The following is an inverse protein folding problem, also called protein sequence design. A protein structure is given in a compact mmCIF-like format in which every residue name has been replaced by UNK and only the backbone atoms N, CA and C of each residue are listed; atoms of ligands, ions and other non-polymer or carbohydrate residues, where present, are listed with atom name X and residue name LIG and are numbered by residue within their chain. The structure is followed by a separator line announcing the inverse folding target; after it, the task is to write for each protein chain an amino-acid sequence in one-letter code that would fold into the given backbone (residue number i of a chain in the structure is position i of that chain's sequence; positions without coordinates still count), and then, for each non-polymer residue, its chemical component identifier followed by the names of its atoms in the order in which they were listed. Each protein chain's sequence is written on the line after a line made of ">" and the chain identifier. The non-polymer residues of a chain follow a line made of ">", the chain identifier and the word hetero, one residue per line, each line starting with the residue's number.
data_IF_852915671301
#
_entry.id   IF_852915671301
#
_cell.length_a   1.000
_cell.length_b   1.000
_cell.length_c   1.000
_cell.angle_alpha   90.00
_cell.angle_beta   90.00
_cell.angle_gamma   90.00
#
_symmetry.space_group_name_H-M   'P 1'
#
loop_
_entity.id
_entity.type
_entity.pdbx_description
1 polymer ?
#
# COMPACT_ATOMS: atom_id res chain seq x y z
N UNK A 1 24.13 -1.96 24.80
CA UNK A 1 24.06 -1.00 24.03
C UNK A 1 22.42 -1.29 23.68
N UNK A 2 21.58 -0.16 23.60
CA UNK A 2 20.07 -0.16 22.53
C UNK A 2 20.56 0.35 21.12
N UNK A 3 19.92 -1.34 20.58
CA UNK A 3 19.86 -0.98 19.19
C UNK A 3 19.03 0.51 18.37
N UNK A 4 19.11 0.95 17.80
CA UNK A 4 17.72 1.98 17.26
C UNK A 4 18.33 1.83 15.85
N UNK A 5 16.79 1.83 15.13
CA UNK A 5 16.28 2.24 13.82
C UNK A 5 16.68 3.95 13.16
N UNK A 6 17.22 3.82 12.11
CA UNK A 6 17.60 4.80 11.80
C UNK A 6 16.61 4.97 10.79
N UNK A 7 15.77 6.77 11.16
CA UNK A 7 14.62 7.28 9.61
C UNK A 7 15.73 7.89 8.94
N UNK A 8 15.58 6.97 7.68
CA UNK A 8 16.52 7.91 6.75
C UNK A 8 15.57 9.16 5.53
N UNK A 9 16.67 9.93 5.40
CA UNK A 9 15.94 10.82 4.76
C UNK A 9 14.96 10.46 3.70
N UNK A 10 15.15 9.22 2.81
CA UNK A 10 14.93 8.69 1.63
C UNK A 10 13.73 8.45 2.33
N UNK A 11 13.24 7.45 3.56
CA UNK A 11 12.12 7.19 4.46
C UNK A 11 10.99 8.10 4.46
N UNK A 12 11.71 9.35 4.97
CA UNK A 12 10.75 10.56 4.85
C UNK A 12 10.39 11.08 3.87
N UNK A 13 11.33 10.78 2.55
CA UNK A 13 10.41 11.49 1.32
C UNK A 13 9.67 10.28 1.04
N UNK A 14 9.59 9.02 0.74
CA UNK A 14 8.16 8.31 0.90
C UNK A 14 7.18 8.82 1.84
N UNK A 15 7.48 9.13 3.22
CA UNK A 15 6.28 9.16 3.72
C UNK A 15 5.49 10.39 3.84
N UNK A 16 6.58 11.43 3.25
CA UNK A 16 5.86 12.43 2.65
C UNK A 16 5.24 12.75 1.22
N UNK A 17 5.19 11.95 0.69
CA UNK A 17 4.73 11.51 -0.78
C UNK A 17 3.10 11.02 -0.60
N UNK A 18 2.68 10.41 0.78
CA UNK A 18 1.27 9.28 1.36
C UNK A 18 0.79 10.34 2.21
N UNK A 19 1.71 11.38 2.63
CA UNK A 19 1.18 12.31 3.51
C UNK A 19 -0.49 12.97 3.69
N UNK A 20 -1.37 12.73 2.30
CA UNK A 20 -2.65 13.32 1.88
C UNK A 20 -3.42 12.17 2.15
N UNK A 21 -2.95 11.02 1.61
CA UNK A 21 -3.49 9.78 1.53
C UNK A 21 -3.60 8.99 2.96
N UNK A 22 -2.73 9.53 3.73
CA UNK A 22 -2.54 8.98 5.42
C UNK A 22 -3.36 10.03 6.23
N UNK A 23 -3.26 10.89 5.71
CA UNK A 23 -4.68 11.92 6.48
C UNK A 23 -5.64 11.94 6.37
N UNK A 24 -6.58 11.16 5.11
CA UNK A 24 -7.59 11.29 4.80
C UNK A 24 -8.22 9.91 5.06
N UNK A 25 -7.11 8.78 4.99
CA UNK A 25 -7.85 7.21 5.13
C UNK A 25 -7.39 7.02 6.55
N UNK A 26 -8.79 6.87 6.98
CA UNK A 26 -9.71 6.75 8.51
C UNK A 26 -9.01 5.55 9.14
N UNK A 27 -8.99 4.20 8.22
CA UNK A 27 -8.75 2.94 8.62
C UNK A 27 -6.89 2.23 8.49
N UNK A 28 -6.27 3.54 8.38
CA UNK A 28 -4.87 3.31 8.54
C UNK A 28 -3.92 4.21 9.55
N UNK A 29 -3.13 3.98 10.06
CA UNK A 29 -2.06 4.69 10.68
C UNK A 29 -0.77 4.63 10.22
N UNK A 30 -0.04 4.92 10.54
CA UNK A 30 1.51 4.97 10.15
C UNK A 30 2.27 5.90 11.57
N UNK A 31 2.90 4.61 12.80
CA UNK A 31 3.69 5.00 13.30
C UNK A 31 5.72 5.03 12.86
N UNK A 32 5.85 5.97 13.95
CA UNK A 32 7.88 5.60 13.84
C UNK A 32 8.23 5.41 15.10
N UNK A 33 8.86 3.87 15.35
CA UNK A 33 9.60 3.21 16.21
C UNK A 33 10.51 3.64 16.18
N UNK A 34 11.72 4.02 17.06
CA UNK A 34 13.02 3.57 17.07
C UNK A 34 13.48 2.45 17.58
N UNK A 35 12.91 1.43 17.28
CA UNK A 35 13.42 -0.08 17.73
C UNK A 35 12.94 -0.95 16.65
N UNK A 36 12.21 -0.70 16.46
CA UNK A 36 11.34 -1.50 15.05
C UNK A 36 10.86 -0.86 13.28
N UNK A 37 11.02 0.87 13.68
CA UNK A 37 11.07 1.13 12.22
C UNK A 37 9.67 2.13 12.02
N UNK A 38 9.28 1.61 11.00
CA UNK A 38 7.58 2.12 10.79
C UNK A 38 6.57 1.35 10.74
N UNK A 39 5.46 1.53 11.66
CA UNK A 39 4.66 0.18 12.32
C UNK A 39 3.54 0.68 11.44
N UNK A 40 3.01 0.30 10.30
CA UNK A 40 1.72 0.09 9.86
C UNK A 40 0.95 -0.65 10.83
N UNK A 41 -0.65 0.64 10.79
CA UNK A 41 -1.58 -0.23 11.52
C UNK A 41 -2.73 -0.16 10.62
N UNK A 42 -3.62 -1.36 10.49
CA UNK A 42 -5.28 -1.50 9.82
C UNK A 42 -6.00 -1.05 11.58
N UNK A 43 -7.22 -0.41 11.27
CA UNK A 43 -8.02 0.31 12.28
C UNK A 43 -9.54 -0.38 11.68
N UNK A 44 -10.36 -0.82 12.70
CA UNK A 44 -11.45 -1.11 12.80
C UNK A 44 -12.66 0.19 12.72
N UNK A 45 -12.93 1.35 12.07
CA UNK A 45 -13.54 2.36 12.42
C UNK A 45 -14.28 2.34 13.29
N UNK A 46 -15.19 1.35 13.29
CA UNK A 46 -16.44 1.11 14.28
C UNK A 46 -16.04 0.75 15.71
N UNK A 47 -14.85 -0.01 16.04
CA UNK A 47 -14.40 -0.35 17.32
C UNK A 47 -13.24 1.00 17.75
N UNK A 48 -12.52 1.09 16.73
CA UNK A 48 -11.38 1.95 16.89
C UNK A 48 -10.09 1.35 17.86
N UNK A 49 -10.20 -0.04 17.54
CA UNK A 49 -8.80 -0.83 17.50
C UNK A 49 -8.68 -1.22 16.35
N UNK A 50 -6.99 -1.53 16.62
CA UNK A 50 -6.10 -2.08 15.36
C UNK A 50 -6.42 -3.47 15.25
N UNK A 51 -6.99 -3.69 13.80
CA UNK A 51 -6.67 -5.38 13.65
C UNK A 51 -5.41 -5.63 12.89
N UNK A 52 -4.89 -4.99 12.28
CA UNK A 52 -3.26 -5.81 12.34
C UNK A 52 -2.09 -4.92 12.74
N UNK A 53 -0.98 -5.26 12.23
CA UNK A 53 0.31 -4.32 12.66
C UNK A 53 1.73 -5.03 12.03
N UNK A 54 2.28 -3.95 11.31
CA UNK A 54 3.05 -4.60 9.99
C UNK A 54 3.95 -3.41 10.42
N UNK A 55 4.80 -4.23 10.33
CA UNK A 55 6.76 -3.22 10.86
C UNK A 55 7.29 -3.19 9.21
N UNK A 56 7.88 -2.13 8.82
CA UNK A 56 8.42 -1.92 7.83
C UNK A 56 9.91 -1.42 7.91
N UNK A 57 10.72 -1.59 7.66
CA UNK A 57 12.08 -1.20 7.65
C UNK A 57 12.95 -0.26 6.79
N UNK A 58 12.35 -0.82 5.54
CA UNK A 58 12.62 0.02 4.58
C UNK A 58 12.10 1.04 4.09
N UNK A 59 12.67 1.88 3.07
CA UNK A 59 11.39 2.69 2.24
C UNK A 59 10.76 2.13 0.95
N UNK A 60 11.68 1.32 0.72
CA UNK A 60 10.55 0.62 -0.72
C UNK A 60 10.12 -0.34 0.37
N UNK A 61 9.82 -0.76 1.18
CA UNK A 61 8.90 -1.61 1.48
C UNK A 61 7.88 -0.65 2.34
N UNK A 62 7.79 0.38 2.94
CA UNK A 62 7.39 1.67 3.04
C UNK A 62 5.90 1.93 1.82
N UNK A 63 6.73 2.19 0.92
CA UNK A 63 6.44 2.46 -0.54
C UNK A 63 5.14 1.70 -0.87
N UNK A 64 6.00 0.14 -1.09
CA UNK A 64 5.22 -0.72 -1.80
C UNK A 64 3.91 -0.68 -0.71
N UNK A 65 4.14 -1.08 0.14
CA UNK A 65 2.71 -1.20 1.69
C UNK A 65 1.65 -0.21 1.52
N UNK A 66 2.37 1.01 1.32
CA UNK A 66 0.82 2.12 0.78
C UNK A 66 0.47 2.22 -0.53
N UNK A 67 1.03 1.74 -1.10
CA UNK A 67 0.76 1.05 -2.99
C UNK A 67 0.11 0.51 -2.28
N UNK A 68 -0.02 -0.56 -2.48
CA UNK A 68 -0.97 -1.84 -1.90
C UNK A 68 -2.20 -1.70 -1.30
N UNK A 69 -1.99 -0.29 -0.46
CA UNK A 69 -3.07 -0.60 0.65
C UNK A 69 -4.14 0.64 -0.28
N UNK A 70 -3.52 1.60 -1.25
CA UNK A 70 -4.11 2.70 -2.26
C UNK A 70 -5.22 1.70 -3.39
N UNK A 71 -4.75 0.85 -3.56
CA UNK A 71 -5.21 -0.22 -4.50
C UNK A 71 -6.20 -1.34 -3.87
N UNK A 72 -6.24 -1.76 -2.74
CA UNK A 72 -6.87 -2.29 -1.43
C UNK A 72 -8.35 -1.29 -2.02
N UNK A 73 -8.15 0.20 -1.42
CA UNK A 73 -9.09 0.92 -1.17
C UNK A 73 -9.81 1.35 -2.57
N UNK A 74 -9.15 1.04 -3.42
CA UNK A 74 -10.08 1.63 -4.97
C UNK A 74 -10.66 0.14 -5.12
N UNK A 75 -10.49 -0.93 -4.83
CA UNK A 75 -10.73 -2.33 -5.60
C UNK A 75 -12.05 -2.44 -4.05
N UNK A 76 -11.69 -2.36 -3.24
CA UNK A 76 -13.05 -2.04 -1.98
C UNK A 76 -14.51 -1.11 -2.10
N UNK A 77 -13.92 -0.21 -3.38
CA UNK A 77 -15.17 0.64 -3.93
C UNK A 77 -15.62 -0.01 -5.18
N UNK A 78 -15.46 -1.18 -5.76
CA UNK A 78 -15.49 -1.52 -6.73
C UNK A 78 -16.63 -2.70 -6.10
N UNK A 79 -18.05 -2.44 -6.69
CA UNK A 79 -19.19 -3.90 -5.79
C UNK A 79 -18.77 -4.51 -6.30
N UNK A 80 -18.08 -5.16 -7.32
CA UNK A 80 -17.97 -6.14 -8.68
C UNK A 80 -16.91 -7.39 -7.52
N UNK A 81 -15.51 -7.05 -6.92
CA UNK A 81 -14.48 -7.37 -6.80
C UNK A 81 -14.04 -6.93 -5.06
N UNK A 82 -14.19 -8.25 -4.10
CA UNK A 82 -13.67 -7.90 -3.25
C UNK A 82 -11.89 -8.74 -2.60
N UNK A 83 -11.48 -9.22 -3.48
CA UNK A 83 -10.46 -10.61 -3.49
C UNK A 83 -9.58 -9.14 -4.27
N UNK A 84 -8.24 -8.71 -3.85
CA UNK A 84 -7.35 -8.06 -4.28
C UNK A 84 -6.11 -8.58 -5.20
N UNK A 85 -6.68 -9.88 -5.38
CA UNK A 85 -5.14 -10.74 -5.80
C UNK A 85 -6.32 -10.54 -7.47
N UNK A 86 -7.31 -10.37 -8.00
CA UNK A 86 -8.20 -10.55 -9.15
C UNK A 86 -8.60 -9.53 -10.04
N UNK A 87 -7.09 -8.28 -10.47
CA UNK A 87 -7.75 -6.85 -10.58
C UNK A 87 -7.98 -7.33 -12.26
N UNK A 88 -8.81 -6.34 -12.51
CA UNK A 88 -9.42 -6.30 -13.86
C UNK A 88 -8.92 -5.23 -14.60
N UNK A 89 -9.15 -5.08 -15.70
CA UNK A 89 -8.47 -3.87 -16.24
C UNK A 89 -8.92 -2.65 -16.24
N UNK A 90 -10.57 -2.20 -16.17
CA UNK A 90 -10.59 -1.50 -15.07
C UNK A 90 -10.59 -0.79 -13.92
N UNK A 91 -10.11 -1.05 -12.54
CA UNK A 91 -9.65 -1.38 -11.42
C UNK A 91 -8.23 -0.97 -12.16
N UNK A 92 -7.26 -1.44 -12.58
CA UNK A 92 -6.01 -1.21 -12.90
C UNK A 92 -5.94 0.51 -13.40
N UNK A 93 -6.97 0.84 -14.08
CA UNK A 93 -7.07 1.91 -14.60
C UNK A 93 -7.27 3.12 -13.49
N UNK A 94 -8.13 2.39 -12.69
CA UNK A 94 -8.57 3.04 -11.28
C UNK A 94 -7.29 3.44 -10.33
N UNK A 95 -6.84 2.36 -9.98
CA UNK A 95 -5.77 2.12 -9.42
C UNK A 95 -4.25 2.86 -9.90
N UNK A 96 -3.86 3.13 -11.01
CA UNK A 96 -3.25 4.10 -11.52
C UNK A 96 -3.37 5.53 -11.63
N UNK A 97 -4.51 5.73 -11.88
CA UNK A 97 -5.20 7.43 -11.58
C UNK A 97 -5.12 7.77 -9.97
N UNK A 98 -5.07 6.69 -9.10
CA UNK A 98 -5.26 7.01 -7.82
C UNK A 98 -3.53 7.08 -7.35
N UNK A 99 -2.69 6.13 -7.59
CA UNK A 99 -1.29 6.61 -7.75
C UNK A 99 -0.69 7.78 -8.09
N UNK A 100 -1.13 8.41 -9.35
CA UNK A 100 -0.21 9.58 -10.35
C UNK A 100 -0.05 10.21 -9.17
N UNK A 101 -0.86 11.12 -8.66
CA UNK A 101 -0.18 12.22 -7.68
C UNK A 101 1.19 12.09 -6.82
N UNK A 102 0.78 10.77 -6.33
CA UNK A 102 2.00 9.83 -5.12
C UNK A 102 3.39 9.80 -6.05
N UNK A 103 2.56 8.85 -7.58
CA UNK A 103 4.28 8.27 -8.67
C UNK A 103 4.73 9.86 -8.73
N UNK A 104 4.24 10.59 -9.45
CA UNK A 104 4.29 11.88 -9.75
C UNK A 104 6.14 12.91 -8.32
N UNK A 105 5.63 12.62 -7.63
CA UNK A 105 6.73 12.90 -6.51
C UNK A 105 7.89 11.63 -6.07
N UNK A 106 7.17 10.39 -6.80
CA UNK A 106 8.64 9.70 -6.20
C UNK A 106 8.37 8.21 -7.78
N UNK A 107 9.20 9.48 -8.82
CA UNK A 107 8.95 8.78 -10.11
C UNK A 107 9.88 7.31 -9.99
N UNK A 108 11.09 7.65 -9.40
CA UNK A 108 12.21 6.47 -9.00
C UNK A 108 11.44 5.16 -8.06
N UNK A 109 10.09 5.07 -7.75
CA UNK A 109 9.40 4.11 -7.05
C UNK A 109 8.55 3.66 -8.16
N UNK A 110 8.24 3.86 -9.56
CA UNK A 110 7.05 3.70 -10.51
C UNK A 110 7.44 2.23 -10.71
N UNK A 111 8.35 1.38 -10.79
CA UNK A 111 8.68 0.06 -10.74
C UNK A 111 7.86 -1.22 -9.98
N UNK A 112 7.25 -0.33 -8.59
CA UNK A 112 6.81 -1.14 -8.02
C UNK A 112 5.38 -1.06 -7.97
N UNK A 113 4.54 0.23 -8.76
CA UNK A 113 3.09 0.34 -9.08
C UNK A 113 3.37 -0.81 -10.42
N UNK A 114 4.33 -1.41 -11.42
CA UNK A 114 4.17 -2.09 -12.62
C UNK A 114 4.17 -3.74 -11.95
N UNK A 115 4.85 -4.06 -10.62
CA UNK A 115 5.25 -5.45 -9.82
C UNK A 115 3.60 -5.61 -9.56
N UNK A 116 3.40 -4.29 -8.39
CA UNK A 116 1.61 -4.63 -7.85
C UNK A 116 0.82 -5.23 -9.03
N UNK A 117 0.65 -4.26 -10.00
CA UNK A 117 -0.63 -5.00 -11.33
C UNK A 117 -0.29 -6.04 -11.71
N UNK A 118 1.04 -6.23 -12.03
CA UNK A 118 1.97 -7.29 -12.77
C UNK A 118 1.19 -9.10 -11.52
N UNK A 119 1.32 -8.48 -10.61
CA UNK A 119 1.10 -10.25 -9.54
C UNK A 119 -0.15 -10.27 -9.48
N UNK A 120 -1.24 -8.74 -9.60
CA UNK A 120 -2.41 -9.08 -9.27
C UNK A 120 -2.99 -9.99 -10.63
N UNK A 121 -2.52 -9.35 -12.07
CA UNK A 121 -2.67 -9.84 -12.86
C UNK A 121 -2.69 -11.19 -13.30
N UNK A 122 -1.23 -11.89 -12.66
CA UNK A 122 -0.97 -13.68 -12.57
C UNK A 122 -1.78 -14.13 -11.97
N UNK A 123 -2.63 -13.35 -10.76
CA UNK A 123 -3.28 -14.21 -9.67
C UNK A 123 -4.79 -14.26 -10.68
N UNK A 124 -5.36 -13.79 -11.11
CA UNK A 124 -6.85 -13.22 -12.16
C UNK A 124 -6.11 -14.60 -13.37
N UNK A 125 -4.86 -14.71 -13.66
CA UNK A 125 -4.94 -15.66 -15.21
C UNK A 125 -4.42 -17.26 -14.53
N UNK A 126 -4.06 -17.46 -13.30
CA UNK A 126 -3.81 -18.38 -12.86
C UNK A 126 -5.74 -18.82 -12.13
N UNK A 127 -6.31 -18.31 -11.69
CA UNK A 127 -7.59 -18.59 -11.09
C UNK A 127 -8.73 -18.86 -12.95
N UNK A 128 -8.20 -18.06 -13.45
CA UNK A 128 -9.12 -18.22 -14.91
C UNK A 128 -8.23 -19.64 -15.49
N UNK A 129 -7.42 -20.15 -15.13
CA UNK A 129 -7.05 -21.34 -15.83
C UNK A 129 -7.64 -22.76 -15.05
N UNK A 130 -7.54 -22.80 -13.52
CA UNK A 130 -8.10 -23.39 -13.10
C UNK A 130 -9.59 -23.41 -12.84
N UNK A 131 -10.12 -22.48 -13.25
CA UNK A 131 -12.01 -22.92 -13.48
C UNK A 131 -12.07 -23.74 -14.79
N UNK A 132 -10.96 -23.74 -15.89
CA UNK A 132 -11.25 -24.40 -16.80
C UNK A 132 -11.47 -26.11 -16.51
#
# INVERSE_FOLDING_TARGET
>A
MSFKMKRTLEMRRVESAFVDYLENEDSIDLLWSDKVGYVFLTINEKTHQSESCEDLHTAPQLCRRLLDDMAITVMMQTKRNHNFTNMDKDEAVRVRAFWKPVIEKLPDYAYLCDEILREAQENEEENGIDLQ
#
